data_IF_053861432912
#
_entry.id   IF_053861432912
#
_cell.length_a   1.000
_cell.length_b   1.000
_cell.length_c   1.000
_cell.angle_alpha   90.00
_cell.angle_beta   90.00
_cell.angle_gamma   90.00
#
_symmetry.space_group_name_H-M   'P 1'
#
loop_
_entity.id
_entity.type
_entity.pdbx_description
1 polymer ?
#
# COMPACT_ATOMS: atom_id res chain seq x y z
N UNK A 1 -8.83 -8.17 0.78
CA UNK A 1 -8.92 -6.60 -0.09
C UNK A 1 -7.46 -5.90 1.02
N UNK A 2 -6.81 -5.05 0.03
CA UNK A 2 -5.56 -4.35 0.40
C UNK A 2 -5.44 -2.85 1.01
N UNK A 3 -4.91 -1.99 1.56
CA UNK A 3 -4.96 -1.01 2.12
C UNK A 3 -3.65 -0.53 2.10
N UNK A 4 -2.75 0.58 1.35
CA UNK A 4 -1.92 1.38 1.47
C UNK A 4 -1.87 2.61 2.04
N UNK A 5 -1.12 2.40 3.17
CA UNK A 5 -0.81 3.64 4.13
C UNK A 5 0.57 3.90 4.04
N UNK A 6 0.44 5.53 3.70
CA UNK A 6 1.62 6.00 3.61
C UNK A 6 1.70 7.63 4.82
N UNK A 7 1.91 7.33 6.13
CA UNK A 7 1.57 8.21 6.79
C UNK A 7 2.67 9.13 7.49
N UNK A 8 2.99 10.95 7.56
CA UNK A 8 3.70 11.33 8.36
C UNK A 8 3.64 11.34 9.96
N UNK A 9 2.39 11.54 10.42
CA UNK A 9 1.71 11.56 11.22
C UNK A 9 1.50 9.78 11.87
N UNK A 10 2.04 9.80 13.46
CA UNK A 10 1.47 8.00 13.17
C UNK A 10 -0.13 7.96 14.51
N UNK A 11 0.01 9.26 15.04
CA UNK A 11 -1.19 9.12 15.88
C UNK A 11 -2.79 8.70 15.22
N UNK A 12 -2.56 7.40 16.02
CA UNK A 12 -4.09 6.45 16.13
C UNK A 12 -3.68 5.33 14.64
N UNK A 13 -2.62 5.23 14.32
CA UNK A 13 -1.90 4.23 13.52
C UNK A 13 -2.32 2.79 13.73
N UNK A 14 -1.67 3.07 15.27
CA UNK A 14 -2.07 1.36 15.67
C UNK A 14 -3.21 0.92 15.85
N UNK A 15 -3.88 1.34 15.96
CA UNK A 15 -5.76 1.26 16.80
C UNK A 15 -6.28 0.83 15.20
N UNK A 16 -6.12 1.81 14.52
CA UNK A 16 -6.48 1.81 13.03
C UNK A 16 -6.07 0.54 11.99
N UNK A 17 -4.84 0.08 11.92
CA UNK A 17 -4.22 -1.00 11.31
C UNK A 17 -4.23 -2.28 12.06
N UNK A 18 -4.30 -2.24 13.01
CA UNK A 18 -5.18 -3.49 14.09
C UNK A 18 -6.32 -3.85 13.56
N UNK A 19 -7.64 -2.88 13.48
CA UNK A 19 -8.29 -2.68 13.36
C UNK A 19 -9.02 -3.71 11.96
N UNK A 20 -7.94 -2.97 10.84
CA UNK A 20 -8.03 -3.40 9.28
C UNK A 20 -7.24 -5.26 9.44
N UNK A 21 -6.20 -5.35 10.00
CA UNK A 21 -5.71 -6.72 10.00
C UNK A 21 -6.82 -7.76 10.95
N UNK A 22 -7.41 -7.35 12.17
CA UNK A 22 -8.64 -8.33 12.62
C UNK A 22 -10.07 -8.17 11.56
N UNK A 23 -10.26 -7.68 10.63
CA UNK A 23 -10.88 -7.78 9.73
C UNK A 23 -10.29 -8.64 8.22
N UNK A 24 -9.17 -9.20 8.57
CA UNK A 24 -8.88 -9.84 7.47
C UNK A 24 -7.73 -8.71 5.91
N UNK A 25 -7.55 -7.82 6.32
CA UNK A 25 -6.79 -7.00 5.58
C UNK A 25 -5.78 -6.71 5.27
N UNK A 26 -5.41 -6.74 4.52
CA UNK A 26 -3.49 -6.88 3.79
C UNK A 26 -3.05 -5.57 4.29
N UNK A 27 -2.08 -4.98 4.98
CA UNK A 27 -1.13 -4.01 4.88
C UNK A 27 0.04 -3.87 3.51
N UNK A 28 -0.37 -2.84 3.19
CA UNK A 28 1.09 -2.40 2.03
C UNK A 28 1.12 -0.94 2.82
N UNK A 29 2.77 -0.67 3.47
CA UNK A 29 3.17 0.43 3.65
C UNK A 29 4.45 1.07 3.12
N UNK A 30 4.75 2.21 3.15
CA UNK A 30 6.14 3.15 2.79
C UNK A 30 7.33 3.32 4.06
N UNK A 31 8.22 2.63 3.50
CA UNK A 31 9.61 3.42 4.39
C UNK A 31 9.57 3.19 6.42
N UNK A 32 8.76 4.33 6.72
CA UNK A 32 8.71 4.67 8.13
C UNK A 32 7.19 4.35 8.77
N UNK A 33 6.42 4.29 7.95
CA UNK A 33 5.12 3.84 8.29
C UNK A 33 5.11 2.35 8.47
N UNK A 34 5.64 1.09 7.82
CA UNK A 34 6.11 -0.07 7.16
C UNK A 34 6.73 -0.19 8.81
N UNK A 35 7.88 -0.03 8.82
CA UNK A 35 8.78 0.06 10.20
C UNK A 35 7.92 0.42 11.15
N UNK A 36 6.94 1.17 11.37
CA UNK A 36 6.13 1.68 12.51
C UNK A 36 5.11 0.57 13.13
N UNK A 37 4.44 -0.01 11.57
CA UNK A 37 3.59 -1.01 11.81
C UNK A 37 4.19 -2.51 12.48
N UNK A 38 5.54 -2.80 11.75
CA UNK A 38 6.32 -3.62 11.72
C UNK A 38 6.72 -3.84 13.28
N UNK A 39 7.21 -2.57 14.16
CA UNK A 39 7.50 -2.89 15.45
C UNK A 39 6.14 -2.90 16.37
N UNK A 40 4.72 -2.90 16.06
CA UNK A 40 4.24 -3.44 16.41
C UNK A 40 3.96 -4.66 16.43
N UNK A 41 4.30 -6.06 15.45
CA UNK A 41 3.97 -7.26 15.19
C UNK A 41 2.60 -7.15 13.87
N UNK A 42 2.59 -5.92 13.83
CA UNK A 42 1.76 -6.26 12.38
C UNK A 42 2.12 -6.36 11.33
N UNK A 43 1.91 -7.73 10.19
CA UNK A 43 2.31 -8.31 9.34
C UNK A 43 2.04 -7.33 8.15
N UNK A 44 3.09 -7.02 7.57
CA UNK A 44 2.62 -5.89 6.33
C UNK A 44 3.66 -6.32 5.01
N UNK A 45 3.20 -5.36 3.85
CA UNK A 45 3.61 -6.04 3.07
C UNK A 45 4.40 -4.62 2.45
N UNK A 46 5.83 -4.65 2.04
CA UNK A 46 6.13 -3.07 1.69
C UNK A 46 5.86 -2.69 0.48
N UNK A 47 6.21 -1.65 0.18
CA UNK A 47 5.70 -0.82 -0.96
C UNK A 47 7.20 -1.35 -2.43
N UNK A 48 8.25 -1.83 -1.94
CA UNK A 48 9.73 -2.23 -2.25
C UNK A 48 9.31 -3.25 -2.84
N UNK A 49 8.37 -4.07 -2.09
CA UNK A 49 7.99 -5.47 -2.32
C UNK A 49 7.50 -5.69 -3.51
N UNK A 50 6.38 -4.80 -3.37
CA UNK A 50 4.86 -3.87 -4.56
C UNK A 50 5.69 -3.91 -5.77
N UNK A 51 6.80 -3.14 -5.82
CA UNK A 51 7.43 -2.41 -6.99
C UNK A 51 8.87 -2.96 -7.38
N UNK A 52 9.30 -3.89 -6.70
CA UNK A 52 10.14 -4.20 -7.02
C UNK A 52 11.63 -3.35 -6.95
N UNK A 53 11.28 -2.37 -6.66
CA UNK A 53 12.05 -1.12 -7.35
C UNK A 53 12.96 -0.41 -6.48
N UNK A 54 14.26 -0.53 -6.53
CA UNK A 54 15.13 0.23 -4.97
C UNK A 54 14.66 1.43 -4.48
N UNK A 55 15.12 1.98 -3.66
CA UNK A 55 14.68 3.27 -2.69
C UNK A 55 15.69 4.04 -3.36
N UNK A 56 15.32 5.04 -4.22
CA UNK A 56 15.93 6.21 -4.99
C UNK A 56 15.56 7.83 -4.54
N UNK A 57 16.93 8.37 -4.37
CA UNK A 57 16.71 9.85 -3.77
C UNK A 57 16.10 10.21 -2.44
N UNK A 58 16.46 9.36 -1.44
CA UNK A 58 15.72 9.55 -0.37
C UNK A 58 14.38 9.45 -0.13
N UNK A 59 13.77 8.16 -0.80
CA UNK A 59 12.22 7.74 -0.64
C UNK A 59 11.44 8.77 -1.34
N UNK A 60 11.74 9.76 -2.49
CA UNK A 60 10.76 10.55 -3.21
C UNK A 60 10.15 10.44 -3.91
N UNK A 61 10.96 9.26 -4.84
CA UNK A 61 10.22 8.39 -6.14
C UNK A 61 9.68 7.00 -5.52
N UNK A 62 9.44 6.37 -4.24
CA UNK A 62 9.38 5.11 -3.89
C UNK A 62 7.68 4.94 -4.09
N UNK A 63 7.18 5.71 -4.39
CA UNK A 63 5.33 5.43 -4.57
C UNK A 63 4.82 5.58 -5.99
N UNK A 64 5.85 6.55 -6.82
CA UNK A 64 5.86 7.06 -8.23
C UNK A 64 6.12 5.53 -8.90
N UNK A 65 5.21 5.03 -9.05
CA UNK A 65 5.21 3.79 -9.69
C UNK A 65 3.92 2.66 -10.32
N UNK A 66 3.80 2.74 -11.61
CA UNK A 66 2.68 1.71 -12.03
C UNK A 66 1.92 0.94 -11.10
N UNK A 67 2.40 -0.20 -10.64
CA UNK A 67 2.30 -0.92 -9.51
C UNK A 67 1.27 -0.76 -8.48
N UNK A 68 1.41 0.82 -8.27
CA UNK A 68 1.13 1.35 -6.86
C UNK A 68 -0.20 2.14 -7.40
N UNK A 69 0.15 2.82 -8.67
CA UNK A 69 -1.03 3.61 -9.46
C UNK A 69 -2.07 2.80 -10.09
N UNK A 70 -1.51 1.94 -10.72
CA UNK A 70 -2.83 0.92 -11.53
C UNK A 70 -3.25 0.63 -10.35
N UNK A 71 -3.01 0.35 -9.54
CA UNK A 71 -3.97 -0.93 -8.50
C UNK A 71 -4.97 0.30 -7.39
N UNK A 72 -4.29 1.89 -7.67
CA UNK A 72 -5.29 3.04 -7.14
C UNK A 72 -6.00 3.50 -8.29
N UNK A 73 -5.67 3.60 -9.36
CA UNK A 73 -6.52 4.22 -10.38
C UNK A 73 -7.44 3.53 -11.17
N UNK A 74 -7.05 2.07 -11.31
CA UNK A 74 -7.85 1.40 -12.30
C UNK A 74 -9.66 1.69 -11.84
N UNK A 75 -10.44 1.37 -13.20
CA UNK A 75 -11.88 1.71 -13.08
C UNK A 75 -12.11 0.14 -12.75
N UNK A 76 -12.94 -0.78 -11.58
CA UNK A 76 -13.34 -1.55 -11.12
C UNK A 76 -14.46 -2.26 -12.03
N UNK A 77 -15.53 -0.80 -12.64
CA UNK A 77 -16.51 -1.41 -13.82
C UNK A 77 -15.99 -1.63 -15.11
N UNK A 78 -14.68 -1.39 -15.58
CA UNK A 78 -13.96 -1.06 -16.72
C UNK A 78 -13.45 -2.81 -17.22
N UNK A 79 -14.06 -3.73 -17.88
CA UNK A 79 -13.63 -5.04 -17.74
C UNK A 79 -12.18 -4.62 -18.46
N UNK A 80 -11.65 -3.54 -19.32
CA UNK A 80 -10.41 -3.65 -20.24
C UNK A 80 -9.03 -3.26 -18.64
N UNK A 81 -9.81 -2.48 -17.56
CA UNK A 81 -8.64 -1.99 -16.60
C UNK A 81 -8.33 -3.13 -15.82
N UNK A 82 -9.75 -3.86 -15.28
CA UNK A 82 -9.15 -5.55 -14.89
C UNK A 82 -8.28 -6.01 -15.32
N UNK A 83 -8.40 -6.45 -16.71
CA UNK A 83 -8.03 -7.44 -17.45
C UNK A 83 -6.36 -6.92 -17.38
N UNK A 84 -6.04 -5.69 -17.76
CA UNK A 84 -4.48 -5.20 -17.56
C UNK A 84 -4.04 -5.24 -15.68
N UNK A 85 -4.57 -5.13 -14.80
CA UNK A 85 -4.50 -5.67 -13.50
C UNK A 85 -3.64 -6.77 -13.71
N UNK A 86 -4.91 -7.92 -14.00
CA UNK A 86 -4.39 -9.19 -14.08
C UNK A 86 -3.22 -9.89 -15.04
N UNK A 87 -2.99 -8.94 -15.91
CA UNK A 87 -1.94 -9.28 -17.26
C UNK A 87 -0.91 -8.97 -16.18
N UNK A 88 -0.25 -8.01 -15.51
CA UNK A 88 0.60 -7.52 -14.86
C UNK A 88 1.02 -7.87 -13.32
N UNK A 89 -0.08 -8.58 -12.99
CA UNK A 89 -0.12 -9.41 -11.50
C UNK A 89 -0.13 -7.99 -10.73
N UNK A 90 -1.51 -6.73 -10.82
CA UNK A 90 -1.35 -5.86 -9.96
C UNK A 90 -2.71 -6.07 -8.97
N UNK A 91 -2.62 -5.92 -7.84
CA UNK A 91 -3.78 -6.03 -7.53
C UNK A 91 -4.31 -4.55 -6.91
N UNK A 92 -5.59 -4.53 -6.60
CA UNK A 92 -6.28 -3.24 -6.52
C UNK A 92 -6.17 -2.86 -5.00
N UNK A 93 -5.84 -1.68 -4.79
CA UNK A 93 -6.22 -1.19 -3.47
C UNK A 93 -7.35 -0.65 -3.46
N UNK A 94 -8.07 -1.03 -1.71
CA UNK A 94 -9.28 -0.95 -1.37
C UNK A 94 -9.43 0.18 -0.52
N UNK A 95 -8.30 0.71 0.11
CA UNK A 95 -8.52 1.88 1.03
C UNK A 95 -7.08 2.46 0.89
N UNK A 96 -6.83 3.78 0.46
CA UNK A 96 -5.86 4.42 0.89
C UNK A 96 -5.81 5.31 1.98
N UNK A 97 -4.68 4.88 2.96
CA UNK A 97 -4.85 5.91 4.33
C UNK A 97 -2.99 7.18 4.06
N UNK A 98 -3.38 8.08 3.55
CA UNK A 98 -2.09 9.20 3.84
C UNK A 98 -2.51 10.56 4.55
N UNK A 99 -1.51 10.84 5.04
CA UNK A 99 -1.50 12.40 6.00
C UNK A 99 0.10 12.67 5.59
N UNK A 100 0.12 14.07 5.38
CA UNK A 100 1.03 14.86 5.18
C UNK A 100 2.32 15.82 5.81
#
# INVERSE_FOLDING_TARGET
>A
MRALISTWDKSGLDTFARGLVSLGWRLVASGNTAAALEAIGLPVERVEEVTASPEMLGGRVKTLHPRVHAGILARRDEAEDIATLEEHGIEAFDLVCVNL
#
